data_IF_489400606824
#
_entry.id   IF_489400606824
#
_cell.length_a   1.000
_cell.length_b   1.000
_cell.length_c   1.000
_cell.angle_alpha   90.00
_cell.angle_beta   90.00
_cell.angle_gamma   90.00
#
_symmetry.space_group_name_H-M   'P 1'
#
loop_
_entity.id
_entity.type
_entity.pdbx_description
1 polymer ?
#
# COMPACT_ATOMS: atom_id res chain seq x y z
N UNK A 1 -1.94 42.29 -18.09
CA UNK A 1 -1.52 40.86 -18.87
C UNK A 1 -2.66 40.50 -19.52
N UNK A 2 -2.57 39.92 -20.70
CA UNK A 2 -3.85 39.18 -21.46
C UNK A 2 -4.24 37.63 -21.11
N UNK A 3 -5.01 37.16 -21.00
CA UNK A 3 -5.01 36.30 -20.24
C UNK A 3 -4.48 35.27 -21.50
N UNK A 4 -3.86 34.20 -22.21
CA UNK A 4 -3.80 33.25 -22.86
C UNK A 4 -4.74 32.06 -22.94
N UNK A 5 -5.31 32.09 -24.70
CA UNK A 5 -6.40 31.38 -24.43
C UNK A 5 -5.96 30.10 -25.07
N UNK A 6 -6.77 29.18 -24.54
CA UNK A 6 -6.43 27.82 -24.81
C UNK A 6 -7.04 27.86 -25.90
N UNK A 7 -6.55 26.92 -27.40
CA UNK A 7 -6.63 27.01 -28.27
C UNK A 7 -7.23 25.02 -28.98
N UNK A 8 -6.72 23.81 -28.13
CA UNK A 8 -6.75 22.71 -27.83
C UNK A 8 -6.62 22.51 -26.45
N UNK A 9 -7.54 21.23 -26.58
CA UNK A 9 -8.20 20.97 -25.01
C UNK A 9 -8.32 19.25 -25.39
N UNK A 10 -8.41 18.35 -24.07
CA UNK A 10 -8.17 16.91 -24.27
C UNK A 10 -7.03 16.31 -24.95
N UNK A 11 -6.35 16.90 -24.45
CA UNK A 11 -5.16 16.08 -24.90
C UNK A 11 -4.09 15.58 -24.29
N UNK A 12 -3.35 14.46 -24.41
CA UNK A 12 -2.71 13.20 -23.82
C UNK A 12 -1.11 14.42 -23.25
N UNK A 13 -1.20 14.10 -21.77
CA UNK A 13 0.12 14.25 -21.24
C UNK A 13 1.17 13.26 -21.28
N UNK A 14 2.69 13.79 -22.36
CA UNK A 14 3.94 12.90 -22.25
C UNK A 14 4.13 12.54 -20.94
N UNK A 15 4.16 13.37 -19.63
CA UNK A 15 5.12 13.22 -18.79
C UNK A 15 3.84 11.74 -17.82
N UNK A 16 2.67 11.74 -17.09
CA UNK A 16 2.08 10.97 -16.29
C UNK A 16 0.80 10.51 -17.25
N UNK A 17 1.30 10.32 -18.25
CA UNK A 17 0.53 9.27 -19.74
C UNK A 17 -1.45 9.51 -19.45
N UNK A 18 -1.88 10.67 -18.52
CA UNK A 18 -3.27 10.61 -19.19
C UNK A 18 -3.51 10.89 -20.48
N UNK A 19 -4.57 10.55 -20.65
CA UNK A 19 -5.25 10.83 -22.39
C UNK A 19 -5.49 12.30 -22.91
N UNK A 20 -6.20 12.29 -21.72
CA UNK A 20 -6.97 13.81 -21.75
C UNK A 20 -6.78 15.26 -21.01
N UNK A 21 -5.76 15.24 -20.20
CA UNK A 21 -5.89 16.16 -19.24
C UNK A 21 -4.78 17.64 -20.01
N UNK A 22 -4.71 17.97 -20.72
CA UNK A 22 -3.61 18.54 -21.01
C UNK A 22 -4.45 19.51 -22.17
N UNK A 23 -4.42 21.09 -21.95
CA UNK A 23 -4.78 22.15 -22.42
C UNK A 23 -3.81 22.99 -23.52
N UNK A 24 -4.13 23.28 -24.24
CA UNK A 24 -2.76 24.31 -25.39
C UNK A 24 -3.22 25.66 -25.48
N UNK A 25 -2.18 26.64 -25.50
CA UNK A 25 -2.38 27.40 -25.73
C UNK A 25 -1.71 28.20 -27.32
N UNK A 26 -2.36 29.17 -27.59
CA UNK A 26 -2.18 30.14 -28.81
C UNK A 26 -0.75 30.30 -29.20
N UNK A 27 0.01 30.63 -28.56
CA UNK A 27 1.71 30.65 -27.91
C UNK A 27 2.29 29.14 -28.23
N UNK A 28 1.36 27.78 -28.17
CA UNK A 28 1.71 26.44 -28.26
C UNK A 28 1.91 25.96 -26.80
N UNK A 29 2.43 27.14 -25.61
CA UNK A 29 2.37 26.71 -24.51
C UNK A 29 1.50 25.45 -23.90
N UNK A 30 1.43 24.79 -23.44
CA UNK A 30 0.34 23.71 -22.53
C UNK A 30 0.62 23.32 -21.33
N UNK A 31 -0.98 22.70 -20.68
CA UNK A 31 -0.73 22.69 -19.18
C UNK A 31 -1.45 21.22 -18.89
N UNK A 32 -0.38 20.58 -18.26
CA UNK A 32 -1.40 19.40 -17.89
C UNK A 32 -2.18 19.16 -16.69
N UNK A 33 -3.56 19.42 -16.14
CA UNK A 33 -4.10 19.56 -15.37
C UNK A 33 -4.09 18.35 -14.29
N UNK A 34 -3.94 17.46 -15.03
CA UNK A 34 -3.71 15.84 -14.34
C UNK A 34 -2.31 15.67 -12.97
N UNK A 35 -0.77 16.52 -13.70
CA UNK A 35 0.34 16.37 -13.08
C UNK A 35 1.19 17.69 -12.93
N UNK A 36 -0.12 18.94 -13.19
CA UNK A 36 0.38 20.56 -13.14
C UNK A 36 1.63 20.40 -13.98
N UNK A 37 2.05 19.56 -14.93
CA UNK A 37 3.35 20.03 -15.78
C UNK A 37 2.76 21.49 -16.74
N UNK A 38 3.96 22.06 -17.10
CA UNK A 38 3.63 23.39 -17.70
C UNK A 38 4.72 22.79 -18.60
N UNK A 39 4.42 22.58 -20.27
CA UNK A 39 4.94 23.00 -20.92
C UNK A 39 5.17 24.34 -22.06
N UNK A 40 6.62 24.27 -22.41
CA UNK A 40 6.46 26.04 -23.08
C UNK A 40 6.32 25.47 -24.98
N UNK A 41 6.67 24.71 -25.22
CA UNK A 41 6.36 24.49 -26.50
C UNK A 41 5.74 22.45 -26.63
N UNK A 42 4.82 22.44 -26.84
CA UNK A 42 4.09 20.89 -26.83
C UNK A 42 3.96 20.30 -28.11
N UNK A 43 3.62 21.05 -29.37
CA UNK A 43 4.02 20.67 -30.74
C UNK A 43 5.51 19.80 -31.07
N UNK A 44 5.99 20.52 -30.48
CA UNK A 44 7.83 19.91 -30.97
C UNK A 44 8.72 18.81 -30.13
N UNK A 45 7.37 18.02 -29.56
CA UNK A 45 7.80 16.52 -29.14
C UNK A 45 7.10 15.10 -29.80
N UNK A 46 6.52 15.83 -31.22
CA UNK A 46 6.49 13.84 -31.70
C UNK A 46 7.34 14.06 -32.85
N UNK A 47 8.47 13.39 -32.15
CA UNK A 47 8.89 12.18 -33.30
C UNK A 47 10.22 11.89 -32.20
N UNK A 48 10.21 10.30 -31.87
CA UNK A 48 10.93 9.36 -31.49
C UNK A 48 10.51 8.86 -30.18
N UNK A 49 9.53 7.36 -30.72
CA UNK A 49 9.93 6.33 -29.63
C UNK A 49 11.22 5.91 -29.17
N UNK A 50 12.50 6.78 -28.43
CA UNK A 50 13.10 6.10 -27.69
C UNK A 50 13.11 6.43 -26.49
N UNK A 51 12.94 5.35 -25.61
CA UNK A 51 12.77 5.23 -24.24
C UNK A 51 14.03 5.95 -23.71
N UNK A 52 13.91 7.25 -23.27
CA UNK A 52 14.15 7.83 -22.71
C UNK A 52 14.44 7.13 -21.08
N UNK A 53 14.99 6.52 -20.92
CA UNK A 53 15.89 5.52 -19.67
C UNK A 53 16.62 6.69 -18.87
N UNK A 54 16.04 8.04 -18.69
CA UNK A 54 16.89 9.24 -18.04
C UNK A 54 17.95 8.24 -16.88
N UNK A 55 19.44 8.21 -17.36
CA UNK A 55 21.10 7.70 -17.06
C UNK A 55 20.01 8.38 -15.19
N UNK A 56 20.83 7.51 -14.55
CA UNK A 56 20.60 8.07 -13.16
C UNK A 56 21.79 9.31 -12.83
N UNK A 57 21.36 10.41 -12.92
CA UNK A 57 21.77 11.57 -12.39
C UNK A 57 22.41 11.23 -10.98
N UNK A 58 24.05 11.06 -11.08
CA UNK A 58 24.73 10.47 -10.41
C UNK A 58 24.58 11.41 -8.56
N UNK A 59 23.70 11.06 -8.12
CA UNK A 59 23.32 11.96 -6.59
C UNK A 59 24.98 12.43 -5.79
N UNK A 60 25.65 13.27 -6.21
CA UNK A 60 26.31 13.54 -5.06
C UNK A 60 26.06 13.84 -4.03
N UNK A 61 26.64 13.49 -2.90
CA UNK A 61 26.16 13.47 -1.72
C UNK A 61 26.14 15.11 -1.10
N UNK A 62 25.86 15.85 -0.87
CA UNK A 62 25.85 17.58 -0.58
C UNK A 62 26.56 17.44 0.90
N UNK A 63 25.78 16.27 1.76
CA UNK A 63 26.04 17.03 2.80
C UNK A 63 27.06 15.83 3.91
N UNK A 64 27.69 15.27 3.58
CA UNK A 64 29.26 14.61 4.10
C UNK A 64 28.59 13.95 5.46
N UNK A 65 27.17 13.48 5.49
CA UNK A 65 27.01 12.23 6.57
C UNK A 65 27.51 11.38 6.82
N UNK A 66 27.49 11.09 8.12
CA UNK A 66 28.27 10.20 9.01
C UNK A 66 27.32 8.71 9.63
N UNK A 67 27.47 7.44 9.67
CA UNK A 67 26.79 6.67 9.95
C UNK A 67 27.24 6.82 11.39
N UNK A 68 26.20 6.52 12.36
CA UNK A 68 25.98 6.95 13.64
C UNK A 68 24.74 6.08 14.16
N UNK A 69 24.40 6.39 15.12
CA UNK A 69 22.80 5.82 15.64
C UNK A 69 21.98 7.15 16.18
N UNK A 70 20.95 6.55 15.02
CA UNK A 70 19.68 7.79 15.05
C UNK A 70 18.99 7.84 16.61
N UNK A 71 19.55 8.98 17.48
CA UNK A 71 19.07 8.78 19.04
C UNK A 71 17.89 9.07 19.03
N UNK A 72 17.36 10.18 18.75
CA UNK A 72 16.01 10.11 18.46
C UNK A 72 14.81 9.24 17.93
N UNK A 73 15.44 8.33 17.51
CA UNK A 73 14.61 7.32 17.07
C UNK A 73 14.97 5.63 17.69
N UNK A 74 16.39 5.70 18.88
CA UNK A 74 16.76 4.43 19.16
C UNK A 74 17.10 3.51 18.20
N UNK A 75 17.37 4.02 16.73
CA UNK A 75 17.80 2.78 15.87
C UNK A 75 19.27 2.77 15.88
N UNK A 76 20.05 1.50 15.98
CA UNK A 76 21.26 1.35 16.43
C UNK A 76 21.62 1.55 14.82
N UNK A 77 23.41 1.68 15.41
CA UNK A 77 24.62 2.23 14.04
C UNK A 77 24.53 1.01 13.05
N UNK A 78 24.35 -0.25 13.68
CA UNK A 78 24.20 -1.05 13.29
C UNK A 78 23.46 -1.24 11.94
N UNK A 79 22.04 -0.87 12.28
CA UNK A 79 20.92 -1.09 11.60
C UNK A 79 21.18 0.38 10.66
N UNK A 80 21.34 1.51 10.71
CA UNK A 80 21.55 2.42 10.25
C UNK A 80 22.61 2.65 8.80
N UNK A 81 23.28 1.92 9.50
CA UNK A 81 24.46 1.46 8.28
C UNK A 81 24.27 0.30 7.41
N UNK A 82 23.66 -0.78 7.77
CA UNK A 82 23.26 -1.65 7.16
C UNK A 82 21.92 -0.95 5.72
N UNK A 83 21.16 0.31 5.95
CA UNK A 83 20.42 0.75 5.31
C UNK A 83 20.69 1.94 4.61
N UNK A 84 22.21 2.15 5.10
CA UNK A 84 22.75 3.06 4.30
C UNK A 84 22.20 4.80 4.53
N UNK A 85 21.94 4.49 5.93
CA UNK A 85 21.16 6.28 6.33
C UNK A 85 22.30 6.53 7.35
N UNK A 86 22.25 7.76 6.74
CA UNK A 86 23.45 8.74 7.48
C UNK A 86 22.88 9.81 8.11
N UNK A 87 23.76 10.31 9.22
CA UNK A 87 23.18 11.58 10.30
C UNK A 87 24.13 12.85 10.13
N UNK A 88 23.48 13.66 9.86
CA UNK A 88 23.83 15.12 9.68
C UNK A 88 24.28 15.62 11.11
N UNK A 89 25.07 16.21 11.89
CA UNK A 89 24.98 16.93 13.03
C UNK A 89 25.13 18.24 12.77
N UNK A 90 24.79 19.57 13.89
CA UNK A 90 24.89 20.59 13.57
C UNK A 90 26.21 21.30 13.82
N UNK A 91 26.54 22.29 14.19
CA UNK A 91 27.62 23.31 14.81
C UNK A 91 27.65 23.14 16.12
N UNK A 92 26.96 23.07 17.25
CA UNK A 92 26.34 22.62 18.18
C UNK A 92 26.40 21.09 18.60
N UNK A 93 26.88 20.19 17.48
CA UNK A 93 26.77 18.57 17.92
C UNK A 93 25.28 18.21 18.08
N UNK A 94 24.18 18.83 17.34
CA UNK A 94 23.13 18.16 17.99
C UNK A 94 22.70 17.36 16.11
N UNK A 95 21.84 16.18 16.42
CA UNK A 95 21.15 15.32 15.50
C UNK A 95 20.59 16.72 14.20
N UNK A 96 20.68 16.57 13.55
CA UNK A 96 20.05 17.83 12.46
C UNK A 96 19.46 17.16 11.39
N UNK A 97 19.85 16.31 10.97
CA UNK A 97 19.07 15.64 9.86
C UNK A 97 18.95 13.84 9.60
N UNK A 98 18.80 13.13 9.15
CA UNK A 98 18.99 11.92 8.21
C UNK A 98 18.99 11.97 7.05
N UNK A 99 19.53 11.18 6.59
CA UNK A 99 19.96 11.14 4.82
C UNK A 99 18.99 9.56 5.03
N UNK A 100 18.10 9.47 4.25
CA UNK A 100 17.54 8.45 3.69
C UNK A 100 18.22 7.77 1.77
N UNK A 101 18.78 6.57 1.69
CA UNK A 101 19.16 6.72 0.00
C UNK A 101 17.85 5.83 -0.72
N UNK A 102 17.70 6.54 -1.49
CA UNK A 102 17.37 5.05 -2.64
C UNK A 102 17.56 4.49 -3.78
N UNK A 103 17.72 3.70 -3.96
CA UNK A 103 18.17 3.22 -5.45
C UNK A 103 17.27 2.50 -6.35
N UNK A 104 18.05 2.86 -7.94
CA UNK A 104 17.40 1.95 -8.96
C UNK A 104 18.45 0.98 -9.16
N UNK A 105 18.44 -0.21 -9.40
CA UNK A 105 18.91 -1.55 -9.72
C UNK A 105 20.92 -1.10 -9.08
N UNK A 106 20.68 -1.03 -7.78
CA UNK A 106 21.88 -1.18 -6.70
C UNK A 106 22.58 0.40 -7.16
N UNK A 107 21.81 1.45 -7.74
CA UNK A 107 23.00 2.60 -7.76
C UNK A 107 21.75 3.50 -7.31
N UNK A 108 22.75 4.37 -6.15
CA UNK A 108 22.08 5.51 -5.84
C UNK A 108 21.27 6.73 -6.82
N UNK A 109 20.17 6.75 -6.57
CA UNK A 109 19.52 7.43 -7.02
C UNK A 109 18.76 9.00 -6.70
N UNK A 110 18.62 8.32 -5.09
CA UNK A 110 17.98 9.66 -4.92
C UNK A 110 18.31 9.53 -2.84
N UNK A 111 18.48 10.69 -1.99
CA UNK A 111 18.06 11.00 -1.08
C UNK A 111 17.07 11.68 -0.61
N UNK A 112 16.44 11.36 0.65
CA UNK A 112 15.12 11.67 1.09
C UNK A 112 16.00 12.28 2.62
N UNK A 113 15.93 13.95 2.51
CA UNK A 113 16.33 14.14 3.89
C UNK A 113 15.38 14.77 4.54
N UNK A 114 15.18 13.88 6.07
CA UNK A 114 14.76 14.32 7.26
C UNK A 114 15.17 15.26 8.09
N UNK A 115 14.54 16.99 8.08
CA UNK A 115 15.06 17.92 9.51
C UNK A 115 14.45 17.59 11.18
N UNK A 116 15.12 17.10 11.69
CA UNK A 116 14.72 16.53 12.74
C UNK A 116 14.33 17.63 13.53
N UNK A 117 14.41 18.78 13.94
CA UNK A 117 13.79 19.87 14.56
C UNK A 117 12.43 20.15 13.98
N UNK A 118 11.93 20.29 12.71
CA UNK A 118 11.04 21.04 12.04
C UNK A 118 9.77 19.67 11.69
N UNK A 119 10.60 18.58 11.25
CA UNK A 119 10.29 17.43 10.94
C UNK A 119 9.55 17.53 9.33
N UNK A 120 10.22 18.66 8.55
CA UNK A 120 10.31 18.71 6.93
C UNK A 120 11.10 17.91 6.39
N UNK A 121 10.98 17.62 5.32
CA UNK A 121 11.45 16.61 4.25
C UNK A 121 11.89 17.65 3.15
N UNK A 122 13.14 17.19 2.37
CA UNK A 122 13.51 17.84 1.05
C UNK A 122 13.99 16.46 0.59
N UNK A 123 14.28 16.68 -0.97
CA UNK A 123 14.75 15.45 -2.00
C UNK A 123 15.82 15.86 -2.69
N UNK A 124 16.86 15.06 -3.52
CA UNK A 124 17.82 15.00 -3.70
C UNK A 124 17.97 14.09 -4.48
N UNK A 125 18.24 14.04 -6.30
CA UNK A 125 17.17 13.48 -6.85
C UNK A 125 15.81 12.81 -7.41
N UNK A 126 15.81 12.10 -8.08
CA UNK A 126 14.61 11.50 -8.11
C UNK A 126 14.16 9.79 -7.59
N UNK A 127 12.86 9.89 -7.03
CA UNK A 127 12.57 8.82 -6.56
C UNK A 127 11.50 7.75 -7.90
N UNK A 128 11.57 8.48 -8.96
CA UNK A 128 10.97 7.89 -9.99
C UNK A 128 11.56 6.92 -10.39
N UNK A 129 11.14 5.41 -10.79
CA UNK A 129 11.64 4.09 -10.82
C UNK A 129 12.62 3.40 -9.96
N UNK A 130 12.41 4.64 -8.83
CA UNK A 130 13.47 3.94 -7.31
C UNK A 130 12.31 2.61 -6.82
N UNK A 131 13.34 1.73 -6.15
CA UNK A 131 12.76 0.91 -5.06
C UNK A 131 11.88 1.62 -3.75
N UNK A 132 11.35 0.19 -3.02
CA UNK A 132 10.82 1.07 -1.90
C UNK A 132 12.25 0.81 -1.03
N UNK A 133 12.18 1.70 0.35
CA UNK A 133 13.43 2.50 0.90
C UNK A 133 13.88 0.68 1.62
N UNK A 134 14.92 0.68 1.42
CA UNK A 134 15.38 -0.96 2.03
C UNK A 134 15.04 -1.60 1.05
N UNK A 135 14.84 -1.81 0.12
CA UNK A 135 14.38 -2.86 -1.21
C UNK A 135 15.68 -3.39 -1.49
N UNK A 136 16.48 -2.36 -1.93
CA UNK A 136 18.00 -3.16 -2.58
C UNK A 136 19.03 -4.07 -1.23
N UNK A 137 18.20 -4.41 0.07
CA UNK A 137 19.31 -5.02 0.95
C UNK A 137 18.41 -6.55 1.14
N UNK A 138 18.06 -6.62 0.74
CA UNK A 138 16.91 -8.03 0.40
C UNK A 138 16.97 -8.54 -0.52
N UNK A 139 16.78 -9.57 -1.10
CA UNK A 139 16.78 -10.71 -2.27
C UNK A 139 15.62 -10.72 -2.64
N UNK A 140 14.89 -10.59 -4.17
CA UNK A 140 13.72 -11.24 -4.32
C UNK A 140 13.48 -12.77 -3.73
N UNK A 141 12.11 -12.88 -3.49
CA UNK A 141 11.85 -13.65 -2.62
C UNK A 141 12.20 -14.52 -1.41
N UNK A 142 11.17 -15.21 -0.28
CA UNK A 142 11.41 -15.18 0.79
C UNK A 142 9.80 -15.40 1.50
N UNK A 143 10.09 -15.79 2.53
CA UNK A 143 9.11 -16.48 3.46
C UNK A 143 7.50 -15.03 3.81
N UNK A 144 8.70 -13.74 4.39
CA UNK A 144 7.97 -12.78 4.67
C UNK A 144 8.87 -11.15 4.35
N UNK A 145 7.86 -10.36 4.09
CA UNK A 145 8.25 -8.79 4.23
C UNK A 145 7.76 -8.02 4.55
N UNK A 146 8.06 -7.03 5.44
CA UNK A 146 6.98 -6.01 6.23
C UNK A 146 6.94 -4.61 5.67
N UNK A 147 5.80 -4.19 5.05
CA UNK A 147 6.21 -2.80 4.76
C UNK A 147 5.42 -1.81 5.67
N UNK A 148 6.55 -0.61 5.93
CA UNK A 148 6.12 0.26 7.23
C UNK A 148 5.70 1.56 5.64
N UNK A 149 5.09 2.23 6.89
CA UNK A 149 4.99 3.75 6.43
C UNK A 149 5.71 4.91 5.91
N UNK A 150 7.12 4.40 7.64
CA UNK A 150 8.03 5.90 7.38
C UNK A 150 9.43 4.73 6.75
N UNK A 151 10.66 5.48 6.88
CA UNK A 151 11.74 4.62 6.62
C UNK A 151 12.37 4.36 8.41
N UNK A 152 12.00 5.57 9.19
CA UNK A 152 12.28 4.76 10.52
C UNK A 152 11.59 3.48 10.96
N UNK A 153 10.49 3.64 10.57
CA UNK A 153 9.51 2.06 10.62
C UNK A 153 10.21 1.35 10.90
N UNK A 154 10.60 1.29 8.83
CA UNK A 154 11.17 0.19 8.27
C UNK A 154 12.46 -0.37 8.96
N UNK A 155 13.17 0.15 9.86
CA UNK A 155 14.58 -0.11 10.35
C UNK A 155 14.66 -0.13 11.98
N UNK A 156 13.18 0.56 12.52
CA UNK A 156 13.08 0.02 14.27
C UNK A 156 12.12 -2.05 13.67
N UNK A 157 11.18 -2.03 12.86
CA UNK A 157 10.59 -2.70 12.57
C UNK A 157 11.91 -4.27 12.23
N UNK A 158 12.69 -4.03 11.72
CA UNK A 158 13.62 -4.68 11.50
C UNK A 158 14.67 -5.04 12.23
N UNK A 159 14.66 -4.00 13.77
CA UNK A 159 15.35 -4.23 15.25
C UNK A 159 14.54 -5.39 15.76
N UNK A 160 13.28 -4.65 16.05
CA UNK A 160 12.50 -5.32 16.76
C UNK A 160 11.94 -7.01 16.20
N UNK A 161 12.05 -7.06 15.07
CA UNK A 161 11.82 -8.32 14.65
C UNK A 161 13.51 -9.33 14.55
N UNK A 162 14.75 -8.82 15.04
CA UNK A 162 16.03 -9.52 15.74
C UNK A 162 16.85 -9.50 14.26
N UNK A 163 16.42 -8.06 13.55
CA UNK A 163 17.27 -8.38 12.04
C UNK A 163 17.05 -9.45 11.68
N UNK A 164 15.87 -9.87 11.20
CA UNK A 164 16.03 -11.54 10.52
C UNK A 164 15.01 -11.43 8.92
N UNK A 165 14.24 -10.12 9.77
CA UNK A 165 13.09 -10.58 7.86
C UNK A 165 13.30 -9.46 7.29
N UNK A 166 13.13 -9.14 5.83
CA UNK A 166 12.72 -7.99 5.30
C UNK A 166 12.18 -7.23 5.30
N UNK A 167 11.95 -5.97 5.57
CA UNK A 167 11.44 -4.64 6.05
C UNK A 167 12.11 -3.22 5.55
N UNK A 168 10.89 -2.91 4.70
CA UNK A 168 11.24 -1.89 3.57
C UNK A 168 9.90 -0.66 3.86
N UNK A 169 10.12 0.32 3.48
CA UNK A 169 9.52 1.57 3.64
C UNK A 169 8.66 2.16 2.40
N UNK A 170 7.37 2.74 2.24
CA UNK A 170 6.81 3.50 1.04
C UNK A 170 7.67 4.88 1.08
N UNK A 171 7.66 5.18 0.12
CA UNK A 171 8.53 6.43 -0.17
C UNK A 171 8.44 7.72 -0.11
N UNK A 172 7.11 7.81 0.10
CA UNK A 172 6.02 9.25 -0.07
C UNK A 172 4.97 9.41 1.07
N UNK A 173 4.78 8.26 2.02
CA UNK A 173 3.67 8.23 2.98
C UNK A 173 2.70 7.46 2.51
N UNK A 174 1.43 7.48 3.24
CA UNK A 174 0.37 6.82 3.08
C UNK A 174 -0.67 7.68 1.98
N UNK A 175 -0.40 8.45 1.82
CA UNK A 175 -1.17 8.81 0.31
C UNK A 175 -0.68 8.73 -0.81
N UNK A 176 0.57 7.90 -0.93
CA UNK A 176 1.28 7.46 -2.47
C UNK A 176 1.57 5.95 -1.83
N UNK A 177 0.93 5.27 -1.13
CA UNK A 177 1.19 3.92 -0.68
C UNK A 177 0.95 3.10 -1.76
N UNK A 178 -0.80 3.30 -2.60
CA UNK A 178 -1.10 2.50 -3.52
C UNK A 178 -0.23 2.79 -4.73
N UNK A 179 0.46 4.10 -5.17
CA UNK A 179 1.39 3.89 -6.08
C UNK A 179 2.98 3.55 -6.22
N UNK A 180 3.35 3.98 -4.89
CA UNK A 180 4.58 2.78 -4.52
C UNK A 180 4.41 1.63 -4.23
N UNK A 181 3.82 0.66 -4.06
CA UNK A 181 3.14 -0.51 -3.80
C UNK A 181 3.43 -1.15 -5.44
N UNK A 182 2.25 -0.44 -6.20
CA UNK A 182 2.69 -1.29 -7.56
C UNK A 182 3.76 -0.58 -8.54
N UNK A 183 4.48 0.47 -8.57
CA UNK A 183 5.91 0.48 -8.64
C UNK A 183 6.91 -0.81 -8.40
N UNK A 184 6.67 -1.33 -7.43
CA UNK A 184 7.58 -2.42 -6.60
C UNK A 184 6.63 -3.64 -6.76
N UNK A 185 5.73 -3.75 -7.30
CA UNK A 185 4.86 -4.92 -6.85
C UNK A 185 4.90 -6.69 -7.02
N UNK A 186 5.76 -6.46 -8.28
CA UNK A 186 6.35 -7.91 -8.83
C UNK A 186 7.85 -8.20 -7.48
N UNK A 187 8.81 -6.84 -7.27
CA UNK A 187 9.39 -8.12 -5.82
C UNK A 187 8.51 -8.11 -4.33
N UNK A 188 7.56 -7.38 -4.10
CA UNK A 188 6.54 -7.58 -3.09
C UNK A 188 6.03 -9.09 -3.49
N UNK A 189 5.08 -8.90 -4.62
CA UNK A 189 4.61 -10.62 -4.99
C UNK A 189 5.58 -11.75 -4.67
N UNK A 190 6.83 -11.65 -4.72
CA UNK A 190 7.77 -12.75 -4.69
C UNK A 190 7.66 -13.25 -3.55
N UNK A 191 7.66 -12.40 -2.60
CA UNK A 191 7.38 -13.10 -0.90
C UNK A 191 6.13 -13.58 -0.53
N UNK A 192 6.29 -14.88 0.25
CA UNK A 192 5.25 -16.16 0.35
C UNK A 192 4.28 -14.86 1.33
N UNK A 193 4.39 -13.71 2.41
CA UNK A 193 3.90 -13.02 3.26
C UNK A 193 4.15 -11.94 3.16
N UNK A 194 3.34 -11.02 3.14
CA UNK A 194 3.46 -9.06 3.13
C UNK A 194 2.57 -8.81 4.33
N UNK A 195 3.61 -8.13 5.39
CA UNK A 195 2.57 -7.74 6.44
C UNK A 195 2.92 -6.46 6.21
N UNK A 196 1.76 -5.58 6.21
CA UNK A 196 1.61 -4.31 6.16
C UNK A 196 1.43 -3.39 7.83
N UNK A 197 2.64 -3.10 8.21
CA UNK A 197 2.51 -2.39 9.27
C UNK A 197 2.62 -0.43 9.40
N UNK A 198 1.07 -0.25 8.78
CA UNK A 198 1.08 1.45 8.87
C UNK A 198 0.90 2.02 9.74
N UNK A 199 1.34 3.08 10.09
CA UNK A 199 0.82 4.14 11.24
C UNK A 199 -0.87 3.62 11.99
N UNK A 200 -1.07 3.60 13.05
CA UNK A 200 -2.26 3.25 13.54
C UNK A 200 -3.28 4.73 13.14
N UNK A 201 -3.03 5.48 12.74
CA UNK A 201 -3.82 7.06 12.28
C UNK A 201 -5.07 6.29 11.54
N UNK A 202 -5.91 6.98 11.03
CA UNK A 202 -6.81 7.29 9.91
C UNK A 202 -6.58 6.72 8.78
N UNK A 203 -5.54 7.40 8.62
CA UNK A 203 -4.56 7.39 7.04
C UNK A 203 -4.08 6.25 6.85
N UNK A 204 -3.33 5.74 7.83
CA UNK A 204 -2.33 4.59 7.67
C UNK A 204 -3.25 3.56 7.68
N UNK A 205 -4.57 3.29 8.12
CA UNK A 205 -5.31 2.13 8.20
C UNK A 205 -6.10 2.02 7.06
N UNK A 206 -6.69 3.05 6.44
CA UNK A 206 -6.60 3.53 5.16
C UNK A 206 -5.88 2.54 4.12
N UNK A 207 -4.68 3.23 4.21
CA UNK A 207 -3.71 2.97 3.18
C UNK A 207 -3.47 1.65 3.02
N UNK A 208 -3.03 1.27 4.35
CA UNK A 208 -2.79 -0.70 4.59
C UNK A 208 -4.08 -1.21 3.88
N UNK A 209 -5.20 -0.87 3.96
CA UNK A 209 -6.32 -1.70 3.72
C UNK A 209 -6.36 -1.17 2.11
N UNK A 210 -6.38 -0.44 2.08
CA UNK A 210 -5.82 0.16 0.36
C UNK A 210 -4.94 -0.90 -0.34
N UNK A 211 -3.39 -0.90 -0.11
CA UNK A 211 -2.57 -1.88 -0.41
C UNK A 211 -2.81 -3.45 -0.22
N UNK A 212 -3.58 -3.55 0.59
CA UNK A 212 -4.01 -5.05 1.04
C UNK A 212 -4.48 -5.58 0.04
N UNK A 213 -5.15 -4.63 -0.95
CA UNK A 213 -6.35 -5.04 -1.98
C UNK A 213 -5.87 -5.32 -3.06
N UNK A 214 -4.31 -4.07 -2.96
CA UNK A 214 -3.70 -5.02 -4.57
C UNK A 214 -2.99 -6.27 -4.54
N UNK A 215 -2.25 -7.19 -3.81
CA UNK A 215 -1.65 -7.93 -3.56
C UNK A 215 -2.54 -9.11 -4.02
N UNK A 216 -2.15 -10.41 -4.41
CA UNK A 216 -2.34 -11.46 -4.55
C UNK A 216 -3.66 -11.94 -3.26
N UNK A 217 -4.53 -12.30 -3.28
CA UNK A 217 -5.14 -13.19 -2.55
C UNK A 217 -4.67 -13.79 -1.38
N UNK A 218 -4.62 -13.55 -0.30
CA UNK A 218 -4.25 -14.56 0.96
C UNK A 218 -2.81 -14.11 1.53
N UNK A 219 -2.14 -13.24 0.22
CA UNK A 219 -0.41 -12.98 0.78
C UNK A 219 -0.76 -11.70 1.51
N UNK A 220 -1.61 -10.59 1.90
CA UNK A 220 -1.68 -9.76 2.72
C UNK A 220 -2.00 -9.88 4.11
N UNK A 221 -1.12 -9.17 4.80
CA UNK A 221 -1.91 -9.46 6.53
C UNK A 221 -1.65 -8.03 7.04
N UNK A 222 -2.55 -7.46 7.59
CA UNK A 222 -2.57 -6.25 8.03
C UNK A 222 -1.99 -6.50 10.10
N UNK A 223 -0.70 -5.60 10.32
CA UNK A 223 -0.19 -5.75 11.44
C UNK A 223 -1.30 -4.59 12.36
N UNK A 224 -1.95 -5.49 13.43
CA UNK A 224 -2.84 -3.92 14.63
C UNK A 224 -1.94 -4.13 15.44
N UNK A 225 -1.07 -2.84 15.66
CA UNK A 225 0.18 -2.47 17.15
C UNK A 225 -0.93 -2.81 17.68
N UNK A 226 -0.15 -2.73 19.64
CA UNK A 226 -0.64 -2.79 20.46
C UNK A 226 -1.64 -1.53 20.97
N UNK A 227 -2.35 -1.65 21.79
CA UNK A 227 -2.85 0.12 22.51
C UNK A 227 -1.52 0.94 22.92
N UNK A 228 -1.65 2.33 22.73
CA UNK A 228 -0.36 2.85 23.52
C UNK A 228 0.36 2.94 22.22
N UNK A 229 0.58 2.44 21.45
CA UNK A 229 1.40 2.29 20.13
C UNK A 229 0.82 2.79 18.91
N UNK A 230 1.47 4.23 18.38
CA UNK A 230 1.65 4.69 16.75
C UNK A 230 1.89 4.49 15.82
N UNK A 231 3.23 3.82 16.14
CA UNK A 231 4.26 2.89 15.03
C UNK A 231 5.10 2.27 15.82
N UNK A 232 6.44 1.35 14.30
CA UNK A 232 7.13 0.44 15.12
C UNK A 232 8.14 1.01 15.49
N UNK A 233 8.26 2.16 15.11
CA UNK A 233 9.35 3.23 16.08
C UNK A 233 9.35 3.34 17.59
N UNK A 234 7.93 3.27 17.85
CA UNK A 234 7.63 4.21 19.31
C UNK A 234 7.76 2.69 20.03
N UNK A 235 7.31 1.54 19.54
CA UNK A 235 7.64 0.07 20.03
C UNK A 235 8.94 0.10 20.39
N UNK A 236 9.82 0.40 19.65
CA UNK A 236 11.25 0.30 19.55
C UNK A 236 12.00 0.95 20.65
N UNK A 237 11.70 2.21 20.60
CA UNK A 237 11.74 3.69 21.63
C UNK A 237 11.61 2.95 22.70
N UNK A 238 10.90 2.24 23.33
CA UNK A 238 10.19 1.58 24.33
C UNK A 238 10.73 0.70 24.95
N UNK A 239 11.13 -0.55 24.22
CA UNK A 239 12.47 -2.02 24.28
C UNK A 239 11.14 -2.85 23.97
N UNK A 240 10.12 -2.63 23.24
CA UNK A 240 8.80 -3.38 23.22
C UNK A 240 9.01 -4.71 22.27
N UNK A 241 10.24 -5.53 22.08
CA UNK A 241 10.66 -6.40 21.40
C UNK A 241 9.57 -7.39 21.08
N UNK A 242 9.58 -8.34 22.03
CA UNK A 242 8.29 -9.06 22.27
C UNK A 242 6.73 -9.09 21.91
N UNK A 243 6.52 -7.90 22.64
CA UNK A 243 4.99 -7.49 22.24
C UNK A 243 5.18 -7.53 20.71
N UNK A 244 5.86 -6.48 19.61
CA UNK A 244 5.63 -6.37 18.44
C UNK A 244 5.88 -7.70 17.64
N UNK A 245 7.33 -8.61 18.14
CA UNK A 245 7.22 -9.84 17.96
C UNK A 245 6.04 -10.61 17.68
N UNK A 246 5.27 -11.16 18.91
CA UNK A 246 3.84 -11.40 19.01
C UNK A 246 2.74 -10.97 18.24
N UNK A 247 2.19 -9.18 18.00
CA UNK A 247 1.36 -8.61 17.29
C UNK A 247 1.92 -9.13 15.53
N UNK A 248 3.36 -9.19 15.12
CA UNK A 248 3.86 -9.40 13.84
C UNK A 248 3.25 -10.79 13.93
N UNK A 249 3.65 -11.71 14.27
CA UNK A 249 2.90 -13.17 14.20
C UNK A 249 1.53 -13.29 13.99
N UNK A 250 0.96 -12.55 14.87
CA UNK A 250 -0.57 -13.15 15.02
C UNK A 250 -1.09 -12.12 14.37
N UNK A 251 -0.56 -11.43 13.35
CA UNK A 251 -1.18 -10.52 11.98
C UNK A 251 -2.08 -11.62 11.12
N UNK A 252 -3.08 -10.96 10.79
CA UNK A 252 -4.06 -11.62 10.16
C UNK A 252 -4.25 -11.57 9.24
N UNK A 253 -4.87 -12.53 7.94
CA UNK A 253 -4.95 -11.77 6.56
C UNK A 253 -5.85 -11.38 6.12
N UNK A 254 -5.58 -10.37 5.57
CA UNK A 254 -7.06 -9.58 5.23
C UNK A 254 -8.06 -9.90 4.14
N UNK A 255 -8.75 -9.94 4.61
CA UNK A 255 -10.05 -10.17 3.84
C UNK A 255 -11.17 -9.10 3.61
N UNK A 256 -11.07 -8.82 2.01
CA UNK A 256 -12.05 -7.82 1.82
C UNK A 256 -13.06 -7.76 2.48
N UNK A 257 -13.46 -6.83 2.82
CA UNK A 257 -15.03 -6.45 3.31
C UNK A 257 -16.43 -7.18 1.75
N UNK A 258 -17.08 -7.91 2.62
CA UNK A 258 -17.64 -8.96 1.31
C UNK A 258 -17.30 -10.32 1.44
N UNK A 259 -15.92 -10.47 1.38
CA UNK A 259 -16.02 -12.23 1.13
C UNK A 259 -15.84 -12.47 3.32
N UNK A 260 -16.78 -13.62 3.00
CA UNK A 260 -17.17 -14.35 4.51
C UNK A 260 -16.45 -15.79 4.02
N UNK A 261 -15.40 -15.68 5.27
CA UNK A 261 -14.73 -17.44 4.56
C UNK A 261 -15.85 -18.45 5.90
N UNK A 262 -16.31 -19.98 4.98
CA UNK A 262 -16.79 -20.77 5.09
C UNK A 262 -16.69 -21.18 6.53
N UNK A 263 -15.49 -21.34 7.00
CA UNK A 263 -15.06 -21.56 8.24
C UNK A 263 -15.84 -20.27 9.45
N UNK A 264 -15.66 -19.09 9.19
CA UNK A 264 -16.28 -18.06 10.30
C UNK A 264 -17.66 -18.18 10.51
N UNK A 265 -18.47 -18.77 9.65
CA UNK A 265 -19.75 -19.40 9.67
C UNK A 265 -20.20 -20.52 9.80
N UNK A 266 -19.54 -21.67 10.18
CA UNK A 266 -19.49 -23.04 10.39
C UNK A 266 -20.77 -22.74 11.94
N UNK A 267 -20.30 -22.21 12.87
CA UNK A 267 -20.92 -22.44 14.14
C UNK A 267 -22.59 -21.94 13.92
N UNK A 268 -22.64 -20.61 13.17
CA UNK A 268 -23.69 -19.84 12.88
C UNK A 268 -24.61 -20.46 12.18
N UNK A 269 -24.14 -21.26 10.89
CA UNK A 269 -24.75 -22.03 10.10
C UNK A 269 -25.39 -23.71 11.05
N UNK A 270 -24.53 -24.41 12.19
CA UNK A 270 -24.81 -25.35 12.87
C UNK A 270 -25.84 -24.66 13.69
N UNK A 271 -25.40 -23.72 14.12
CA UNK A 271 -26.80 -23.18 15.33
C UNK A 271 -28.01 -22.27 14.44
N UNK A 272 -28.29 -22.43 13.58
CA UNK A 272 -29.43 -21.95 12.91
C UNK A 272 -30.71 -22.31 13.49
N UNK A 273 -31.67 -21.56 13.77
CA UNK A 273 -32.64 -22.00 14.39
C UNK A 273 -33.47 -22.66 13.19
N UNK A 274 -34.02 -24.24 13.02
CA UNK A 274 -35.23 -24.41 12.07
C UNK A 274 -36.33 -23.47 12.08
N UNK A 275 -36.53 -23.17 11.09
CA UNK A 275 -37.80 -21.96 10.41
C UNK A 275 -38.90 -23.23 10.64
N UNK A 276 -40.03 -22.76 11.38
CA UNK A 276 -41.09 -23.49 11.34
C UNK A 276 -41.18 -24.30 9.61
N UNK A 277 -42.43 -24.77 9.41
CA UNK A 277 -42.43 -25.26 8.02
C UNK A 277 -44.10 -25.88 7.91
N UNK A 278 -45.09 -25.44 7.13
CA UNK A 278 -46.12 -25.78 6.90
C UNK A 278 -46.08 -27.14 5.62
N UNK A 279 -46.60 -28.41 6.20
CA UNK A 279 -46.59 -29.36 5.32
C UNK A 279 -47.61 -29.35 4.23
N UNK A 280 -46.79 -29.55 3.18
CA UNK A 280 -47.61 -29.72 2.06
C UNK A 280 -48.72 -31.02 1.83
N UNK A 281 -49.86 -30.67 1.32
CA UNK A 281 -51.03 -31.94 1.67
C UNK A 281 -50.52 -32.94 1.26
N UNK A 282 -49.23 -33.47 0.16
CA UNK A 282 -49.11 -34.94 -0.09
C UNK A 282 -47.70 -35.29 0.61
N UNK A 283 -47.69 -36.50 1.42
CA UNK A 283 -46.99 -36.54 2.42
C UNK A 283 -45.39 -37.21 0.99
N UNK A 284 -45.48 -37.41 -0.13
CA UNK A 284 -44.05 -37.11 -1.11
C UNK A 284 -43.67 -36.33 -1.36
N UNK A 285 -44.21 -35.35 -1.36
CA UNK A 285 -43.80 -34.13 -1.06
C UNK A 285 -43.19 -33.87 -0.19
N UNK A 286 -43.57 -33.71 0.76
CA UNK A 286 -43.03 -33.78 2.68
C UNK A 286 -42.04 -34.12 2.80
N UNK A 287 -41.54 -35.76 2.41
CA UNK A 287 -40.44 -36.21 2.14
C UNK A 287 -39.30 -36.33 1.50
N UNK A 288 -39.73 -34.94 0.22
CA UNK A 288 -38.25 -34.60 -0.41
C UNK A 288 -38.17 -32.57 -0.03
N UNK A 289 -39.22 -32.75 0.28
CA UNK A 289 -39.01 -30.58 0.42
C UNK A 289 -38.86 -30.02 1.60
N UNK A 290 -39.43 -31.16 2.94
CA UNK A 290 -39.56 -31.13 4.28
C UNK A 290 -40.63 -29.88 4.69
N UNK A 291 -41.80 -29.75 3.77
CA UNK A 291 -42.66 -28.24 3.93
C UNK A 291 -42.01 -27.10 3.45
N UNK A 292 -42.94 -26.11 3.33
CA UNK A 292 -43.15 -24.82 2.73
C UNK A 292 -42.55 -24.32 4.15
N UNK A 293 -41.62 -22.78 4.06
CA UNK A 293 -40.71 -22.12 5.13
C UNK A 293 -41.35 -20.85 4.62
N UNK A 294 -41.67 -19.81 5.83
CA UNK A 294 -41.69 -18.35 5.82
C UNK A 294 -39.86 -17.78 5.00
N UNK A 295 -39.84 -16.74 3.23
CA UNK A 295 -39.16 -16.69 2.64
C UNK A 295 -38.22 -17.24 1.57
N UNK A 296 -38.99 -18.76 1.61
CA UNK A 296 -39.05 -19.60 -0.31
C UNK A 296 -39.35 -19.42 -0.78
N UNK A 297 -39.40 -19.29 -2.03
CA UNK A 297 -39.77 -19.15 -3.17
C UNK A 297 -40.13 -21.09 -4.13
N UNK A 298 -41.47 -21.24 -4.13
CA UNK A 298 -41.77 -22.24 -4.56
C UNK A 298 -42.43 -21.86 -5.80
N UNK A 299 -41.83 -22.20 -6.87
CA UNK A 299 -42.43 -21.94 -8.14
C UNK A 299 -43.25 -23.71 -8.61
N UNK A 300 -44.10 -23.69 -9.34
CA UNK A 300 -45.17 -24.42 -9.42
C UNK A 300 -45.35 -24.56 -11.18
N UNK A 301 -44.78 -25.46 -12.19
CA UNK A 301 -44.79 -24.93 -13.50
C UNK A 301 -45.76 -25.94 -13.87
N UNK A 302 -46.42 -26.46 -15.09
CA UNK A 302 -47.33 -27.41 -15.75
C UNK A 302 -48.07 -26.44 -17.26
N UNK A 303 -48.51 -27.27 -17.92
CA UNK A 303 -49.51 -27.22 -18.98
C UNK A 303 -50.81 -26.51 -18.43
N UNK A 304 -51.78 -25.60 -19.30
CA UNK A 304 -52.66 -24.75 -19.59
C UNK A 304 -53.54 -25.84 -19.20
N UNK A 305 -54.61 -26.04 -18.29
CA UNK A 305 -55.82 -26.42 -17.78
C UNK A 305 -55.70 -27.82 -16.71
N UNK A 306 -54.08 -28.26 -16.64
CA UNK A 306 -53.70 -29.06 -15.40
C UNK A 306 -53.95 -28.79 -13.63
N UNK A 307 -54.52 -27.85 -13.66
CA UNK A 307 -55.33 -27.45 -12.09
C UNK A 307 -54.37 -26.96 -11.23
N UNK A 308 -53.23 -26.10 -11.87
CA UNK A 308 -52.16 -25.45 -11.03
C UNK A 308 -52.73 -24.19 -10.02
N UNK A 309 -53.56 -23.91 -10.47
CA UNK A 309 -54.48 -22.98 -9.68
C UNK A 309 -55.38 -23.88 -8.12
N UNK A 310 -55.77 -24.87 -8.62
CA UNK A 310 -56.49 -25.93 -7.36
C UNK A 310 -55.04 -25.96 -6.77
N UNK A 311 -54.48 -26.07 -6.68
CA UNK A 311 -53.25 -26.67 -6.23
C UNK A 311 -52.33 -25.63 -4.67
N UNK A 312 -52.77 -24.38 -5.76
CA UNK A 312 -52.28 -23.24 -4.47
C UNK A 312 -53.16 -22.46 -3.79
N UNK A 313 -54.23 -22.86 -3.94
CA UNK A 313 -55.62 -22.63 -2.95
C UNK A 313 -55.37 -23.27 -2.04
#
# INVERSE_FOLDING_TARGET
MEKSKFVKYHVSCHECGSSDAVSVNEDGSAKCFSCDKFYTNYENKVTSMDKYVKQPTTVVNPHGGIYAKLVDRNITKETAEKYGVKVVYDSNGQLAQHLYPFYINNEQCAIKTRYVKDKRFSFNGSLQGSGLFGQNLFKEGGKYITITEGECDAMAAFELLGSKWACVSIKRGAAAAVKDIKESLEYIESFDNVVICFDKDKQGQEAAKKVATILKPNKAKILTLPNGYKDANDMLKQGKHQEFTRAWWDSKVYTPSGIIKVSDKKKSYLNREKKDSVPYPWEGLNKKLYGLRQGELLTLTGGTGLGKSSVTR
#
